data_IF_797191555657
#
_entry.id   IF_797191555657
#
_cell.length_a   1.000
_cell.length_b   1.000
_cell.length_c   1.000
_cell.angle_alpha   90.00
_cell.angle_beta   90.00
_cell.angle_gamma   90.00
#
_symmetry.space_group_name_H-M   'P 1'
#
loop_
_entity.id
_entity.type
_entity.pdbx_description
1 polymer ?
#
# COMPACT_ATOMS: atom_id res chain seq x y z
N UNK A 1 -57.78 -63.88 -50.90
CA UNK A 1 -58.14 -62.82 -50.18
C UNK A 1 -57.14 -62.63 -49.26
N UNK A 2 -56.23 -61.93 -48.69
CA UNK A 2 -55.24 -61.80 -48.03
C UNK A 2 -54.50 -59.87 -48.09
N UNK A 3 -55.35 -58.45 -47.31
CA UNK A 3 -54.50 -57.75 -47.56
C UNK A 3 -53.49 -57.36 -47.23
N UNK A 4 -52.22 -57.27 -47.17
CA UNK A 4 -51.11 -56.85 -46.74
C UNK A 4 -51.34 -55.37 -46.63
N UNK A 5 -51.61 -54.70 -45.27
CA UNK A 5 -51.27 -53.35 -45.04
C UNK A 5 -49.22 -52.88 -44.98
N UNK A 6 -49.10 -52.23 -45.78
CA UNK A 6 -47.49 -51.58 -45.53
C UNK A 6 -47.57 -50.35 -44.43
N UNK A 7 -46.39 -50.57 -43.19
CA UNK A 7 -46.97 -49.39 -42.85
C UNK A 7 -45.36 -48.57 -43.17
N UNK A 8 -45.99 -47.56 -43.29
CA UNK A 8 -44.78 -46.17 -43.61
C UNK A 8 -44.21 -45.67 -42.27
N UNK A 9 -42.91 -45.85 -41.85
CA UNK A 9 -42.34 -45.40 -40.99
C UNK A 9 -41.48 -44.24 -41.03
N UNK A 10 -42.16 -42.85 -40.76
CA UNK A 10 -41.32 -42.10 -40.87
C UNK A 10 -39.90 -41.50 -40.10
N UNK A 11 -38.68 -41.60 -40.17
CA UNK A 11 -38.04 -41.52 -39.40
C UNK A 11 -37.84 -39.57 -39.25
N UNK A 12 -38.39 -39.36 -38.49
CA UNK A 12 -37.93 -37.91 -38.05
C UNK A 12 -36.68 -37.06 -37.11
N UNK A 13 -35.73 -36.82 -38.43
CA UNK A 13 -34.26 -36.38 -38.07
C UNK A 13 -33.96 -35.19 -36.99
N UNK A 14 -34.35 -35.11 -35.89
CA UNK A 14 -33.85 -34.11 -35.26
C UNK A 14 -32.74 -33.44 -35.16
N UNK A 15 -32.32 -32.42 -36.00
CA UNK A 15 -31.20 -32.39 -35.79
C UNK A 15 -30.84 -31.19 -34.19
N UNK A 16 -30.26 -31.37 -33.23
CA UNK A 16 -29.95 -30.83 -32.14
C UNK A 16 -29.18 -29.72 -32.85
N UNK A 17 -29.60 -28.83 -33.00
CA UNK A 17 -28.33 -27.21 -33.16
C UNK A 17 -27.46 -27.21 -31.79
N UNK A 18 -26.09 -27.82 -31.90
CA UNK A 18 -24.58 -27.47 -31.18
C UNK A 18 -25.06 -26.31 -30.55
N UNK A 19 -25.50 -25.21 -29.76
CA UNK A 19 -25.15 -24.35 -29.03
C UNK A 19 -23.31 -24.47 -29.03
N UNK A 20 -22.37 -23.05 -29.72
CA UNK A 20 -21.21 -22.96 -29.28
C UNK A 20 -21.18 -22.92 -27.44
N UNK A 21 -20.63 -23.85 -26.97
CA UNK A 21 -20.21 -23.30 -26.00
C UNK A 21 -19.49 -22.12 -25.82
N UNK A 22 -19.67 -21.15 -25.28
CA UNK A 22 -19.07 -20.17 -24.85
C UNK A 22 -17.52 -20.19 -23.98
N UNK A 23 -16.61 -20.12 -25.03
CA UNK A 23 -15.19 -20.44 -24.15
C UNK A 23 -15.44 -19.39 -22.78
N UNK A 24 -15.31 -20.24 -21.66
CA UNK A 24 -15.44 -19.26 -20.29
C UNK A 24 -13.57 -18.71 -20.54
N UNK A 25 -13.42 -17.74 -20.75
CA UNK A 25 -12.69 -16.76 -20.85
C UNK A 25 -11.86 -17.14 -19.33
N UNK A 26 -11.01 -17.89 -19.04
CA UNK A 26 -10.35 -17.56 -18.05
C UNK A 26 -9.65 -16.59 -17.80
N UNK A 27 -10.07 -15.68 -16.50
CA UNK A 27 -9.66 -14.22 -16.34
C UNK A 27 -7.88 -14.50 -15.94
N UNK A 28 -6.97 -13.69 -16.54
CA UNK A 28 -5.64 -13.33 -16.44
C UNK A 28 -5.60 -13.48 -14.32
N UNK A 29 -4.45 -14.13 -14.64
CA UNK A 29 -4.37 -14.15 -12.91
C UNK A 29 -3.37 -13.25 -12.80
N UNK A 30 -3.29 -12.32 -12.12
CA UNK A 30 -2.56 -10.65 -10.90
C UNK A 30 -2.14 -11.85 -9.46
N UNK A 31 -0.88 -11.94 -9.38
CA UNK A 31 -0.49 -11.80 -8.05
C UNK A 31 0.24 -10.62 -7.68
N UNK A 32 -0.55 -10.34 -6.36
CA UNK A 32 -0.45 -8.68 -5.97
C UNK A 32 0.03 -9.45 -4.34
N UNK A 33 1.26 -8.62 -3.91
CA UNK A 33 2.10 -8.43 -3.12
C UNK A 33 1.91 -7.16 -1.94
N UNK A 34 1.70 -7.78 -0.72
CA UNK A 34 0.71 -6.99 -0.19
C UNK A 34 1.56 -6.44 1.72
N UNK A 35 0.83 -6.16 2.06
CA UNK A 35 1.33 -6.20 3.55
C UNK A 35 0.44 -6.09 4.55
N UNK A 36 -0.06 -6.33 5.26
CA UNK A 36 -1.15 -6.95 6.23
C UNK A 36 -1.35 -5.86 7.21
N UNK A 37 -1.36 -5.12 6.95
CA UNK A 37 -2.04 -3.52 7.39
C UNK A 37 -2.51 -2.71 6.70
N UNK A 38 -3.36 -1.65 7.15
CA UNK A 38 -4.78 -0.94 6.52
C UNK A 38 -4.22 -0.32 5.12
N UNK A 39 -2.98 0.41 5.12
CA UNK A 39 -2.50 0.91 3.65
C UNK A 39 -2.25 -0.27 2.72
N UNK A 40 -1.82 -1.53 3.02
CA UNK A 40 -2.23 -2.50 1.87
C UNK A 40 -3.14 -3.12 1.80
N UNK A 41 -4.47 -2.75 2.71
CA UNK A 41 -5.51 -4.04 2.48
C UNK A 41 -6.31 -3.70 0.93
N UNK A 42 -6.26 -2.75 0.05
CA UNK A 42 -7.01 -2.78 -0.77
C UNK A 42 -7.04 -4.17 -1.58
N UNK A 43 -5.63 -4.65 -1.69
CA UNK A 43 -5.78 -6.18 -1.75
C UNK A 43 -6.34 -6.86 -1.54
N UNK A 44 -6.18 -7.23 -0.30
CA UNK A 44 -7.70 -7.88 0.65
C UNK A 44 -8.99 -7.51 0.56
N UNK A 45 -9.56 -6.00 -0.25
CA UNK A 45 -10.56 -5.98 -0.33
C UNK A 45 -11.13 -6.20 -1.59
N UNK A 46 -10.57 -5.79 -2.29
CA UNK A 46 -10.86 -6.33 -4.03
C UNK A 46 -10.94 -7.90 -3.92
N UNK A 47 -10.34 -8.52 -3.72
CA UNK A 47 -9.94 -10.49 -4.01
C UNK A 47 -11.84 -10.19 -2.95
N UNK A 48 -11.82 -9.95 -1.48
CA UNK A 48 -12.90 -10.41 -1.09
C UNK A 48 -14.12 -10.41 -1.20
N UNK A 49 -14.24 -8.84 -1.30
CA UNK A 49 -15.39 -8.62 -2.37
C UNK A 49 -15.59 -8.69 -3.99
N UNK A 50 -14.73 -9.18 -4.32
CA UNK A 50 -14.88 -9.89 -5.80
C UNK A 50 -14.95 -8.94 -7.07
N UNK A 51 -14.11 -7.10 -6.71
CA UNK A 51 -14.24 -6.57 -7.02
C UNK A 51 -13.46 -6.63 -8.13
N UNK A 52 -12.04 -7.22 -7.90
CA UNK A 52 -11.51 -7.52 -8.81
C UNK A 52 -11.50 -8.89 -10.17
N UNK A 53 -12.41 -9.15 -9.42
CA UNK A 53 -12.86 -10.31 -11.26
C UNK A 53 -13.96 -9.70 -11.66
N UNK A 54 -14.57 -8.64 -11.08
CA UNK A 54 -15.49 -8.24 -11.73
C UNK A 54 -15.38 -7.01 -12.90
N UNK A 55 -13.88 -6.93 -12.33
CA UNK A 55 -13.35 -5.81 -13.79
C UNK A 55 -11.71 -6.97 -14.32
N UNK A 56 -12.00 -8.22 -14.31
CA UNK A 56 -11.42 -8.77 -15.21
C UNK A 56 -10.06 -9.29 -15.03
N UNK A 57 -10.05 -9.72 -13.87
CA UNK A 57 -8.18 -10.09 -12.89
C UNK A 57 -9.01 -11.15 -12.35
N UNK A 58 -8.14 -12.38 -12.22
CA UNK A 58 -8.05 -12.83 -11.12
C UNK A 58 -7.10 -12.98 -9.98
N UNK A 59 -7.57 -12.52 -9.03
CA UNK A 59 -6.46 -12.16 -8.41
C UNK A 59 -6.00 -13.30 -7.11
N UNK A 60 -4.72 -13.01 -6.76
CA UNK A 60 -3.90 -13.85 -5.94
C UNK A 60 -3.04 -12.86 -4.82
N UNK A 61 -3.64 -13.06 -3.74
CA UNK A 61 -3.12 -12.15 -2.75
C UNK A 61 -1.61 -13.02 -2.02
N UNK A 62 -0.48 -12.46 -1.93
CA UNK A 62 0.67 -12.57 -1.39
C UNK A 62 0.90 -10.95 -0.40
N UNK A 63 0.54 -12.37 0.83
CA UNK A 63 1.31 -10.88 2.16
C UNK A 63 2.82 -11.53 2.02
N UNK A 64 3.35 -9.92 2.76
CA UNK A 64 4.79 -10.12 2.60
C UNK A 64 5.03 -9.62 4.08
N UNK A 65 6.29 -9.04 4.15
CA UNK A 65 6.94 -8.35 5.45
C UNK A 65 7.28 -6.88 5.14
N UNK A 66 7.57 -6.69 3.76
CA UNK A 66 8.09 -5.20 3.70
C UNK A 66 8.20 -5.00 2.31
N UNK A 67 8.04 -3.58 1.86
CA UNK A 67 7.75 -3.59 0.49
C UNK A 67 9.24 -3.33 -0.49
N UNK A 68 10.16 -3.85 -0.19
CA UNK A 68 11.81 -3.84 -0.63
C UNK A 68 11.81 -5.73 -0.94
N UNK A 69 10.65 -6.89 -0.32
CA UNK A 69 10.81 -7.97 -0.34
C UNK A 69 9.71 -8.07 -1.04
N UNK A 70 8.76 -6.98 -1.69
CA UNK A 70 7.77 -7.21 -2.47
C UNK A 70 8.19 -6.60 -3.88
N UNK A 71 9.03 -5.56 -3.93
CA UNK A 71 9.88 -5.29 -5.14
C UNK A 71 11.05 -6.50 -5.75
N UNK A 72 11.53 -7.16 -4.92
CA UNK A 72 12.59 -8.09 -5.30
C UNK A 72 11.68 -9.13 -6.33
N UNK A 73 10.35 -9.78 -5.33
CA UNK A 73 9.59 -10.63 -5.76
C UNK A 73 8.92 -10.51 -7.15
N UNK A 74 8.72 -8.88 -7.21
CA UNK A 74 8.34 -8.33 -8.72
C UNK A 74 9.33 -8.60 -9.60
N UNK A 75 10.40 -8.28 -9.36
CA UNK A 75 11.62 -8.17 -10.00
C UNK A 75 11.95 -9.98 -10.73
N UNK A 76 11.90 -10.49 -9.62
CA UNK A 76 12.01 -12.20 -9.66
C UNK A 76 11.09 -12.93 -10.38
N UNK A 77 9.78 -12.33 -10.92
CA UNK A 77 8.62 -12.57 -11.72
C UNK A 77 7.72 -13.40 -10.74
N UNK A 78 7.97 -13.42 -9.74
CA UNK A 78 7.23 -14.35 -8.56
C UNK A 78 5.78 -13.54 -8.20
N UNK A 79 5.43 -12.65 -8.72
CA UNK A 79 4.63 -11.30 -8.64
C UNK A 79 4.80 -10.51 -9.80
N UNK A 80 3.33 -10.15 -10.36
CA UNK A 80 2.61 -9.37 -11.61
C UNK A 80 3.14 -7.60 -10.63
N UNK A 81 2.29 -7.68 -9.86
CA UNK A 81 2.20 -6.03 -9.36
C UNK A 81 2.14 -6.20 -7.15
N UNK A 82 2.92 -5.16 -7.02
CA UNK A 82 2.97 -5.28 -5.35
C UNK A 82 2.66 -3.69 -5.19
N UNK A 83 2.82 -3.77 -3.49
CA UNK A 83 2.34 -2.55 -2.76
C UNK A 83 3.92 -2.05 -2.01
N UNK A 84 4.49 -0.50 -2.26
CA UNK A 84 5.80 -0.37 -2.00
C UNK A 84 5.09 1.30 -1.52
N UNK A 85 6.16 1.57 -0.84
CA UNK A 85 6.38 3.04 -0.48
C UNK A 85 6.88 3.71 -2.15
N UNK A 86 6.16 4.99 -2.24
CA UNK A 86 7.62 5.80 -3.22
C UNK A 86 8.68 5.77 -3.22
N UNK A 87 8.73 6.36 -2.25
CA UNK A 87 10.95 6.24 -1.46
C UNK A 87 11.45 5.45 -1.87
N UNK A 88 11.07 3.83 -1.91
CA UNK A 88 11.89 2.39 -2.41
C UNK A 88 11.66 2.65 -3.50
N UNK A 89 10.62 2.86 -4.34
CA UNK A 89 9.96 2.85 -5.57
C UNK A 89 10.96 3.98 -6.91
N UNK A 90 11.19 5.07 -6.39
CA UNK A 90 12.19 5.91 -6.27
C UNK A 90 13.57 5.53 -6.55
N UNK A 91 14.09 5.07 -5.33
CA UNK A 91 15.55 4.52 -4.86
C UNK A 91 15.62 3.49 -5.78
N UNK A 92 14.91 2.79 -6.25
CA UNK A 92 14.83 1.77 -7.05
C UNK A 92 15.26 1.91 -9.04
N UNK A 93 14.22 3.09 -9.40
CA UNK A 93 13.99 3.44 -10.13
C UNK A 93 15.55 4.42 -10.69
N UNK A 94 16.37 4.88 -9.72
CA UNK A 94 17.58 5.81 -9.37
C UNK A 94 18.53 4.87 -9.72
N UNK A 95 18.21 3.65 -9.23
CA UNK A 95 19.32 2.93 -9.29
C UNK A 95 19.43 2.15 -11.14
N UNK A 96 18.33 2.39 -11.56
CA UNK A 96 18.30 1.94 -12.99
C UNK A 96 17.56 0.69 -12.88
N UNK A 97 16.88 0.27 -11.69
CA UNK A 97 15.87 -1.06 -11.51
C UNK A 97 14.92 -0.90 -12.16
N UNK A 98 14.19 -1.46 -13.48
CA UNK A 98 13.27 -1.49 -14.23
C UNK A 98 11.66 -1.70 -13.80
N UNK A 99 11.33 -0.84 -12.72
CA UNK A 99 10.12 -1.01 -12.25
C UNK A 99 9.35 0.16 -12.14
N UNK A 100 7.96 0.62 -12.63
CA UNK A 100 7.29 1.51 -12.32
C UNK A 100 5.49 1.67 -11.35
N UNK A 101 5.34 3.22 -10.83
CA UNK A 101 4.20 3.08 -9.94
C UNK A 101 3.01 2.80 -11.50
N UNK A 102 2.10 2.35 -11.14
CA UNK A 102 0.79 1.60 -11.71
C UNK A 102 -0.25 2.49 -11.46
N UNK A 103 -0.31 2.51 -9.68
CA UNK A 103 -1.30 3.50 -9.46
C UNK A 103 -0.70 3.57 -7.96
N UNK A 104 -1.60 4.84 -7.18
CA UNK A 104 -1.10 5.19 -5.68
C UNK A 104 -2.75 4.00 -5.00
N UNK A 105 -2.22 3.90 -3.48
CA UNK A 105 -2.95 3.49 -3.05
C UNK A 105 -3.27 4.17 -2.16
N UNK A 106 -2.97 4.34 -0.45
CA UNK A 106 -3.72 4.83 0.43
C UNK A 106 -3.77 6.07 -0.02
N UNK A 107 -4.37 7.59 1.07
CA UNK A 107 -3.83 8.57 0.61
C UNK A 107 -3.52 8.90 2.36
N UNK A 108 -2.29 9.95 3.10
CA UNK A 108 -2.00 10.25 3.99
C UNK A 108 -2.56 12.22 4.18
N UNK A 109 -3.54 12.29 5.24
CA UNK A 109 -3.73 13.54 5.36
C UNK A 109 -4.24 13.44 6.88
N UNK A 110 -4.53 15.27 7.39
CA UNK A 110 -4.48 15.89 8.66
C UNK A 110 -5.79 14.93 8.76
N UNK A 111 -6.83 14.22 8.14
CA UNK A 111 -8.07 14.07 8.51
C UNK A 111 -7.75 12.30 9.41
N UNK A 112 -6.86 11.79 8.00
CA UNK A 112 -6.42 10.54 8.18
C UNK A 112 -5.49 9.83 8.85
N UNK A 113 -4.72 10.58 9.59
CA UNK A 113 -3.09 10.28 10.38
C UNK A 113 -3.17 8.80 11.07
N UNK A 114 -2.59 8.04 10.28
CA UNK A 114 -2.49 6.69 10.61
C UNK A 114 -0.82 6.69 11.54
N UNK A 115 0.12 6.99 11.13
CA UNK A 115 1.35 7.62 11.53
C UNK A 115 1.59 9.16 12.29
N UNK A 116 2.46 8.93 13.36
CA UNK A 116 2.92 10.05 14.06
C UNK A 116 3.90 9.74 14.18
N UNK A 117 4.29 11.08 14.80
CA UNK A 117 5.74 11.28 16.05
C UNK A 117 5.35 11.00 17.33
N UNK A 118 6.07 10.42 18.77
CA UNK A 118 5.47 10.15 19.33
C UNK A 118 7.45 10.39 20.50
N UNK A 119 6.80 10.79 21.51
CA UNK A 119 7.81 10.66 22.72
C UNK A 119 7.18 9.92 23.64
N UNK A 120 8.03 9.24 24.85
CA UNK A 120 7.30 8.51 25.61
C UNK A 120 6.73 9.67 26.88
N UNK A 121 5.49 9.08 27.14
CA UNK A 121 4.26 10.02 27.74
C UNK A 121 5.15 10.92 29.30
N UNK A 122 6.70 9.66 29.57
CA UNK A 122 6.67 10.86 30.78
C UNK A 122 7.81 12.07 30.64
N UNK A 123 8.51 11.63 29.04
CA UNK A 123 9.45 12.72 28.31
C UNK A 123 9.23 14.21 28.53
N UNK A 124 10.46 14.62 29.08
CA UNK A 124 10.72 16.37 29.20
C UNK A 124 10.55 16.87 27.67
N UNK A 125 10.77 16.30 27.28
CA UNK A 125 10.78 16.53 25.22
C UNK A 125 9.40 17.77 25.03
N UNK A 126 9.49 18.56 24.95
CA UNK A 126 8.11 20.12 24.62
C UNK A 126 7.94 20.38 23.05
N UNK A 127 8.80 20.81 22.97
CA UNK A 127 9.37 21.38 21.68
C UNK A 127 10.45 21.31 20.57
N UNK A 128 10.43 21.26 19.34
CA UNK A 128 11.05 20.33 18.91
C UNK A 128 12.82 20.48 18.84
N UNK A 129 12.90 21.48 19.04
CA UNK A 129 14.48 21.70 19.56
C UNK A 129 14.79 20.71 20.94
N UNK A 130 13.87 20.53 21.88
CA UNK A 130 14.73 19.36 22.85
C UNK A 130 15.25 18.20 22.09
N UNK A 131 14.69 17.59 20.66
CA UNK A 131 15.59 16.84 20.22
C UNK A 131 16.77 16.83 19.35
N UNK A 132 17.87 17.86 19.72
CA UNK A 132 18.58 18.22 19.26
C UNK A 132 20.16 17.46 20.28
N UNK A 133 20.40 15.98 19.53
CA UNK A 133 21.59 15.52 20.71
C UNK A 133 20.49 14.08 20.25
N UNK A 134 19.20 14.05 20.07
CA UNK A 134 18.41 12.93 20.36
C UNK A 134 18.57 11.60 19.36
N UNK A 135 18.23 10.82 19.53
CA UNK A 135 18.23 9.26 18.76
C UNK A 135 16.59 9.07 18.82
N UNK A 136 16.44 8.97 16.74
CA UNK A 136 15.12 9.03 16.56
C UNK A 136 14.98 7.55 16.11
N UNK A 137 13.98 6.72 16.75
CA UNK A 137 13.93 5.80 16.02
C UNK A 137 12.57 5.26 14.47
N UNK A 138 13.20 4.53 13.47
CA UNK A 138 12.18 4.26 12.43
C UNK A 138 12.21 3.18 12.22
N UNK A 139 11.36 2.93 11.21
CA UNK A 139 11.06 1.44 11.00
C UNK A 139 11.72 0.82 10.11
N UNK A 140 12.85 1.67 9.26
CA UNK A 140 13.85 0.73 8.55
C UNK A 140 14.91 2.55 8.24
N UNK A 141 15.80 2.55 8.31
CA UNK A 141 16.86 3.74 7.58
C UNK A 141 16.77 3.87 6.06
N UNK A 142 16.81 5.05 5.66
CA UNK A 142 16.68 4.99 4.30
C UNK A 142 15.15 4.97 3.91
N UNK A 143 14.05 4.90 4.86
CA UNK A 143 12.54 4.85 4.37
C UNK A 143 12.46 5.89 4.36
N UNK A 144 10.40 6.38 3.77
CA UNK A 144 9.95 7.07 3.92
C UNK A 144 9.61 7.90 5.01
N UNK A 145 9.71 6.69 6.48
CA UNK A 145 9.67 7.29 7.53
C UNK A 145 10.94 8.19 8.20
N UNK A 146 12.16 7.78 7.68
CA UNK A 146 13.11 8.91 7.75
C UNK A 146 13.06 10.03 6.56
N UNK A 147 12.47 9.96 5.59
CA UNK A 147 12.37 11.23 4.79
C UNK A 147 11.19 12.06 5.57
N UNK A 148 10.48 11.84 6.08
CA UNK A 148 9.40 12.55 6.23
C UNK A 148 9.87 13.27 7.85
N UNK A 149 9.98 12.14 8.67
CA UNK A 149 11.57 13.12 9.78
C UNK A 149 12.37 14.18 9.22
N UNK A 150 13.26 14.48 8.51
CA UNK A 150 13.97 14.77 7.96
C UNK A 150 13.04 16.17 7.29
N UNK A 151 12.21 15.88 6.97
CA UNK A 151 11.36 17.11 6.62
C UNK A 151 10.73 17.75 7.31
N UNK A 152 10.33 17.23 8.57
CA UNK A 152 9.51 17.27 10.27
C UNK A 152 10.98 18.44 10.99
N UNK A 153 11.84 17.98 10.88
CA UNK A 153 13.07 18.47 11.14
C UNK A 153 13.19 19.89 10.73
N UNK A 154 13.02 19.77 9.64
CA UNK A 154 13.70 21.32 8.68
C UNK A 154 12.42 21.93 8.71
N UNK A 155 11.26 21.99 8.85
CA UNK A 155 10.09 22.75 9.06
C UNK A 155 10.22 23.48 11.05
N UNK A 156 10.51 22.60 11.60
CA UNK A 156 10.84 23.36 12.81
C UNK A 156 12.19 23.78 12.84
N UNK A 157 13.15 23.98 11.70
CA UNK A 157 14.27 24.89 12.61
C UNK A 157 14.85 23.65 13.35
N UNK A 158 15.18 22.39 13.07
CA UNK A 158 16.06 21.48 14.18
C UNK A 158 16.76 20.87 13.19
N UNK A 159 18.28 21.17 13.01
CA UNK A 159 19.87 20.55 12.52
C UNK A 159 19.52 19.03 12.38
N UNK A 160 19.57 18.89 10.93
CA UNK A 160 19.47 17.57 10.28
C UNK A 160 20.73 16.87 11.21
N UNK A 161 22.22 16.99 11.12
CA UNK A 161 23.06 16.61 11.32
C UNK A 161 23.18 16.42 13.25
N UNK A 162 21.84 17.36 13.60
CA UNK A 162 22.03 17.18 15.17
C UNK A 162 21.29 16.05 16.24
N UNK A 163 20.48 14.92 15.07
CA UNK A 163 19.87 13.84 15.33
C UNK A 163 20.82 12.43 15.11
N UNK A 164 20.33 11.65 15.70
CA UNK A 164 20.64 10.16 15.31
C UNK A 164 19.43 8.97 14.51
N UNK A 165 19.21 8.69 14.01
CA UNK A 165 18.41 7.63 13.66
C UNK A 165 18.80 5.85 13.93
N UNK A 166 17.81 5.48 14.25
CA UNK A 166 18.10 4.14 14.19
C UNK A 166 17.18 3.41 14.21
N UNK A 167 17.12 1.73 13.64
CA UNK A 167 15.93 1.14 12.97
C UNK A 167 15.54 0.03 13.83
N UNK A 168 14.22 0.04 14.15
CA UNK A 168 13.66 -0.70 15.31
C UNK A 168 12.11 -1.14 14.80
N UNK A 169 11.61 -2.27 15.00
CA UNK A 169 10.34 -2.62 14.28
C UNK A 169 8.89 -1.73 15.13
N UNK A 170 7.99 -1.68 14.08
CA UNK A 170 7.03 -0.71 14.75
C UNK A 170 6.37 -0.95 15.91
N UNK A 171 6.50 -2.42 16.36
CA UNK A 171 6.00 -3.23 17.36
C UNK A 171 6.83 -2.45 18.73
N UNK A 172 8.07 -2.47 18.42
CA UNK A 172 8.96 -2.50 19.76
C UNK A 172 8.98 -0.74 19.90
N UNK A 173 8.78 -0.37 19.14
CA UNK A 173 9.27 1.82 18.97
C UNK A 173 8.71 2.10 20.41
N UNK A 174 7.24 1.60 20.73
CA UNK A 174 6.47 2.14 22.13
C UNK A 174 7.23 1.95 23.22
N UNK A 175 8.06 0.98 23.21
CA UNK A 175 8.60 0.27 24.63
C UNK A 175 10.12 0.94 24.54
N UNK A 176 10.62 1.24 23.51
CA UNK A 176 11.93 1.85 23.40
C UNK A 176 11.62 3.44 23.72
N UNK A 177 10.71 3.50 23.36
CA UNK A 177 10.87 5.13 23.72
C UNK A 177 10.12 4.93 25.39
N UNK A 178 9.51 4.20 26.18
CA UNK A 178 9.61 4.23 27.26
C UNK A 178 10.44 4.22 28.25
N UNK A 179 11.70 3.30 27.71
CA UNK A 179 12.92 2.90 28.17
C UNK A 179 13.85 4.22 27.92
N UNK A 180 13.62 4.76 27.15
CA UNK A 180 14.60 5.96 26.75
C UNK A 180 15.70 5.45 25.78
N UNK A 181 15.60 4.20 24.87
CA UNK A 181 16.51 4.11 24.11
C UNK A 181 16.23 4.95 22.89
N UNK A 182 15.57 5.28 22.38
CA UNK A 182 15.05 6.80 21.55
C UNK A 182 14.19 7.46 22.39
N UNK A 183 14.51 8.81 21.90
CA UNK A 183 13.85 9.99 22.76
C UNK A 183 12.44 10.36 21.42
N UNK A 184 12.46 10.07 20.51
CA UNK A 184 11.13 9.69 19.39
C UNK A 184 11.21 8.93 18.40
N UNK A 185 9.73 8.80 18.58
CA UNK A 185 9.51 7.53 16.78
C UNK A 185 8.54 7.98 16.40
N UNK A 186 8.57 7.51 14.87
CA UNK A 186 7.62 7.33 14.15
C UNK A 186 6.94 6.02 14.27
N UNK A 187 5.49 6.39 14.85
CA UNK A 187 5.02 4.80 15.17
C UNK A 187 3.49 4.71 13.86
N UNK A 188 3.07 3.69 13.32
CA UNK A 188 2.10 3.62 12.53
C UNK A 188 0.98 2.42 12.80
N UNK A 189 -0.22 3.15 12.75
CA UNK A 189 -1.30 1.83 13.07
C UNK A 189 -0.79 0.33 12.48
N UNK A 190 -1.01 -0.60 13.29
CA UNK A 190 -2.01 -0.77 15.01
C UNK A 190 -0.94 -0.29 15.97
N UNK A 191 0.41 -0.19 15.61
CA UNK A 191 1.03 -0.36 16.83
C UNK A 191 0.95 1.11 17.91
N UNK A 192 0.83 2.10 16.57
CA UNK A 192 0.14 3.43 17.20
C UNK A 192 -1.08 3.48 18.61
N UNK A 193 -1.91 2.14 18.18
CA UNK A 193 -3.03 2.30 18.88
C UNK A 193 -2.70 1.76 20.08
N UNK A 194 -1.95 0.78 20.24
CA UNK A 194 -1.88 0.19 21.06
C UNK A 194 -0.88 0.68 22.04
N UNK A 195 0.08 1.24 21.65
CA UNK A 195 1.06 1.90 22.16
C UNK A 195 0.36 2.96 23.23
N UNK A 196 -0.74 4.27 22.28
CA UNK A 196 -1.27 5.17 23.42
C UNK A 196 -2.73 4.13 24.04
N UNK A 197 -2.55 3.17 23.66
CA UNK A 197 -4.01 2.37 24.78
C UNK A 197 -2.91 1.97 25.90
N UNK A 198 -1.89 1.66 26.09
CA UNK A 198 -0.98 1.12 27.12
C UNK A 198 -0.08 2.51 27.48
N UNK A 199 -0.34 3.49 28.01
CA UNK A 199 -0.01 4.86 27.95
C UNK A 199 1.43 4.86 28.03
N UNK A 200 1.85 4.68 26.85
CA UNK A 200 3.56 4.59 26.66
C UNK A 200 4.13 5.80 26.06
N UNK A 201 3.18 6.06 25.53
CA UNK A 201 3.74 7.87 24.57
C UNK A 201 2.79 8.48 24.32
N UNK A 202 2.77 9.57 24.07
CA UNK A 202 2.04 11.39 23.65
C UNK A 202 2.54 11.31 22.05
N UNK A 203 1.44 11.88 21.19
CA UNK A 203 1.78 12.46 20.06
C UNK A 203 2.70 13.62 20.29
N UNK A 204 3.57 13.75 19.41
CA UNK A 204 4.73 15.41 19.32
C UNK A 204 4.42 15.86 18.03
N UNK A 205 3.95 15.11 17.13
CA UNK A 205 3.67 15.70 15.48
C UNK A 205 3.55 15.00 14.57
N UNK A 206 3.28 15.76 13.62
CA UNK A 206 2.97 14.94 12.17
C UNK A 206 3.39 15.23 11.36
N UNK A 207 4.57 13.92 10.78
CA UNK A 207 5.98 13.93 9.93
C UNK A 207 5.30 14.32 8.57
N UNK A 208 4.37 13.41 7.98
CA UNK A 208 4.24 13.67 6.64
C UNK A 208 3.52 15.03 6.35
N UNK A 209 2.76 15.63 7.01
CA UNK A 209 2.05 16.77 6.70
C UNK A 209 3.06 17.96 7.09
N UNK A 210 4.42 17.55 6.96
CA UNK A 210 5.93 18.53 6.80
C UNK A 210 6.56 18.47 5.53
N UNK A 211 5.65 17.04 4.35
CA UNK A 211 5.77 16.90 3.43
C UNK A 211 4.95 17.55 2.45
N UNK A 212 3.73 17.65 2.58
CA UNK A 212 3.06 18.21 2.28
C UNK A 212 1.55 17.97 2.80
N UNK A 213 0.35 18.52 2.51
CA UNK A 213 -0.98 18.55 3.24
C UNK A 213 -1.85 17.20 2.62
N UNK A 214 -1.37 16.48 1.45
CA UNK A 214 -2.12 15.23 1.48
C UNK A 214 -0.91 14.38 0.51
N UNK A 215 -0.75 13.26 0.61
CA UNK A 215 0.41 12.16 0.03
C UNK A 215 0.02 10.83 0.14
N UNK A 216 0.67 10.40 -1.00
CA UNK A 216 0.71 8.75 -0.32
C UNK A 216 1.77 8.26 -0.56
N UNK A 217 1.69 8.04 0.99
CA UNK A 217 2.65 6.89 1.22
C UNK A 217 2.77 5.68 1.11
N UNK A 218 1.86 4.92 0.48
CA UNK A 218 1.95 3.52 -0.66
C UNK A 218 1.27 3.50 -1.67
N UNK A 219 2.48 2.95 -2.20
CA UNK A 219 1.80 2.70 -4.19
C UNK A 219 1.55 1.47 -4.49
N UNK A 220 0.63 0.80 -5.65
CA UNK A 220 1.05 -0.10 -6.45
C UNK A 220 1.99 -0.08 -7.92
N UNK A 221 2.95 -0.68 -7.43
CA UNK A 221 3.97 -1.27 -8.37
C UNK A 221 4.25 -2.26 -9.54
N UNK A 222 4.88 -2.10 -10.48
CA UNK A 222 5.06 -3.28 -11.70
C UNK A 222 6.29 -3.46 -12.14
N UNK A 223 6.98 -4.44 -12.98
CA UNK A 223 7.89 -3.95 -13.87
C UNK A 223 7.47 -3.82 -14.63
N UNK A 224 8.98 -2.75 -15.71
CA UNK A 224 8.03 -1.83 -16.79
C UNK A 224 8.38 -3.71 -17.95
N UNK A 225 8.98 -4.57 -17.97
CA UNK A 225 8.42 -5.72 -18.38
C UNK A 225 7.31 -6.38 -18.62
N UNK A 226 6.52 -6.41 -17.52
CA UNK A 226 5.20 -7.43 -17.04
C UNK A 226 4.41 -5.77 -18.03
N UNK A 227 4.34 -4.62 -17.25
CA UNK A 227 3.56 -3.67 -18.07
C UNK A 227 3.08 -3.65 -19.71
N UNK A 228 4.42 -4.13 -20.32
CA UNK A 228 5.03 -4.09 -21.77
C UNK A 228 4.17 -5.10 -22.21
N UNK A 229 3.98 -6.42 -21.57
CA UNK A 229 3.62 -7.19 -22.27
C UNK A 229 2.09 -7.71 -22.02
N UNK A 230 1.46 -6.69 -21.04
CA UNK A 230 0.08 -7.05 -20.41
C UNK A 230 -0.62 -6.21 -20.63
N UNK A 231 -0.32 -4.88 -20.59
CA UNK A 231 -1.35 -3.64 -20.83
C UNK A 231 -2.68 -3.82 -20.52
N UNK A 232 -3.48 -4.60 -21.53
CA UNK A 232 -4.79 -4.66 -20.90
C UNK A 232 -4.87 -5.23 -19.19
N UNK A 233 -4.30 -6.18 -18.72
CA UNK A 233 -4.42 -7.18 -17.50
C UNK A 233 -3.63 -5.44 -16.72
N UNK A 234 -3.01 -4.54 -17.04
CA UNK A 234 -2.50 -3.71 -15.91
C UNK A 234 -3.78 -2.97 -15.92
N UNK A 235 -4.07 -2.12 -16.84
CA UNK A 235 -5.29 -1.58 -17.13
C UNK A 235 -6.72 -1.90 -16.33
N UNK A 236 -6.56 -3.19 -16.18
CA UNK A 236 -8.16 -4.19 -15.38
C UNK A 236 -7.78 -4.53 -14.38
N UNK A 237 -6.54 -4.28 -13.62
CA UNK A 237 -6.06 -4.19 -12.44
C UNK A 237 -5.87 -3.07 -11.84
N UNK A 238 -5.73 -2.03 -12.22
CA UNK A 238 -5.69 -0.16 -11.84
C UNK A 238 -7.09 0.04 -11.69
N UNK A 239 -8.06 -0.56 -12.85
CA UNK A 239 -9.52 -0.12 -12.86
C UNK A 239 -10.09 -1.05 -11.51
N UNK A 240 -9.44 -2.07 -11.34
CA UNK A 240 -10.11 -2.96 -9.99
C UNK A 240 -9.64 -2.42 -8.75
N UNK A 241 -8.64 -1.72 -8.35
CA UNK A 241 -7.92 -1.17 -7.06
C UNK A 241 -8.46 0.52 -7.10
N UNK A 242 -9.04 0.99 -7.88
CA UNK A 242 -10.03 2.59 -7.76
C UNK A 242 -11.27 2.14 -7.39
N UNK A 243 -11.83 0.92 -8.10
CA UNK A 243 -13.63 0.51 -7.66
C UNK A 243 -13.19 -0.26 -6.29
N UNK A 244 -12.25 -0.70 -5.92
CA UNK A 244 -11.70 -1.39 -4.96
C UNK A 244 -11.67 0.39 -3.75
N UNK A 245 -11.06 0.95 -3.77
CA UNK A 245 -10.60 2.05 -3.28
C UNK A 245 -12.39 2.94 -3.23
N UNK A 246 -13.07 3.19 -3.96
CA UNK A 246 -14.51 3.88 -3.92
C UNK A 246 -15.06 2.85 -2.66
N UNK A 247 -14.99 1.78 -3.12
CA UNK A 247 -15.95 0.65 -2.35
C UNK A 247 -15.56 1.02 -0.67
N UNK A 248 -13.67 0.99 -0.39
CA UNK A 248 -13.69 0.74 1.00
C UNK A 248 -13.72 2.00 1.37
N UNK A 249 -13.57 3.22 0.58
CA UNK A 249 -13.87 5.05 1.39
C UNK A 249 -15.52 5.10 1.60
N UNK A 250 -16.26 3.82 1.86
CA UNK A 250 -17.60 4.26 2.11
C UNK A 250 -17.60 3.19 3.21
N UNK A 251 -17.41 2.07 2.85
CA UNK A 251 -17.61 0.87 3.63
C UNK A 251 -16.55 0.28 4.90
N UNK A 252 -16.50 1.59 4.97
CA UNK A 252 -15.20 1.71 6.65
C UNK A 252 -15.00 0.16 7.54
N UNK A 253 -16.49 -0.16 8.19
CA UNK A 253 -16.73 -1.33 8.81
C UNK A 253 -16.27 -2.56 8.06
N UNK A 254 -16.73 -2.85 6.79
CA UNK A 254 -16.70 -3.98 6.13
C UNK A 254 -15.24 -4.35 5.75
N UNK A 255 -14.58 -2.96 5.37
CA UNK A 255 -13.38 -3.02 5.13
C UNK A 255 -12.79 -3.27 6.60
N UNK A 256 -12.76 -3.07 7.47
CA UNK A 256 -12.18 -2.70 8.71
C UNK A 256 -12.20 -4.62 9.25
N UNK A 257 -13.40 -5.32 8.95
CA UNK A 257 -13.40 -6.67 9.11
C UNK A 257 -12.91 -7.57 8.48
N UNK A 258 -12.83 -7.18 7.00
CA UNK A 258 -11.70 -7.53 6.29
C UNK A 258 -10.01 -7.38 6.74
N UNK A 259 -9.43 -6.15 7.03
CA UNK A 259 -8.19 -6.39 7.45
C UNK A 259 -8.03 -7.33 8.75
N UNK A 260 -9.08 -7.20 9.89
CA UNK A 260 -9.12 -7.76 11.11
C UNK A 260 -8.65 -9.51 10.48
N UNK A 261 -9.29 -10.05 9.16
CA UNK A 261 -9.11 -11.35 9.45
C UNK A 261 -7.82 -11.39 8.54
N UNK A 262 -7.41 -10.30 7.95
CA UNK A 262 -5.59 -10.81 7.21
C UNK A 262 -4.19 -10.72 8.35
N UNK A 263 -5.01 -9.02 8.64
CA UNK A 263 -3.73 -8.35 9.72
C UNK A 263 -3.33 -9.33 10.82
N UNK A 264 -4.76 -10.34 11.40
CA UNK A 264 -4.55 -10.75 12.81
C UNK A 264 -4.50 -10.08 13.98
N UNK A 265 -4.97 -8.86 13.83
CA UNK A 265 -5.44 -7.51 14.79
C UNK A 265 -6.82 -7.69 15.39
N UNK A 266 -7.16 -7.81 16.56
CA UNK A 266 -8.44 -7.58 17.33
C UNK A 266 -9.49 -6.84 16.96
N UNK A 267 -10.29 -7.42 15.85
CA UNK A 267 -11.63 -6.77 15.36
C UNK A 267 -11.91 -5.00 16.21
N UNK A 268 -11.65 -4.98 17.43
CA UNK A 268 -12.05 -3.95 18.40
C UNK A 268 -10.92 -2.91 18.65
N UNK A 269 -9.79 -3.60 18.21
CA UNK A 269 -8.37 -2.62 17.66
C UNK A 269 -8.85 -2.06 16.62
N UNK A 270 -8.95 -2.64 15.42
CA UNK A 270 -9.58 -2.12 14.08
C UNK A 270 -10.49 -1.24 14.10
N UNK A 271 -11.34 -1.62 15.08
CA UNK A 271 -12.83 -0.62 14.82
C UNK A 271 -12.61 0.68 15.85
N UNK A 272 -11.52 1.13 16.16
CA UNK A 272 -10.69 2.34 17.04
C UNK A 272 -9.41 3.05 16.34
N UNK A 273 -9.32 2.27 15.49
CA UNK A 273 -8.26 2.31 14.29
C UNK A 273 -8.68 3.80 13.53
N UNK A 274 -8.02 4.75 13.23
CA UNK A 274 -8.34 5.60 12.12
C UNK A 274 -8.30 5.14 11.06
N UNK A 275 -8.95 4.64 9.96
CA UNK A 275 -8.66 4.23 8.49
C UNK A 275 -8.29 5.06 7.77
N UNK A 276 -7.67 4.49 6.54
CA UNK A 276 -6.78 5.35 5.52
C UNK A 276 -7.97 5.59 4.74
N UNK A 277 -7.62 6.57 3.79
CA UNK A 277 -8.54 6.95 2.32
C UNK A 277 -7.89 6.34 1.60
N UNK A 278 -8.21 5.58 0.45
CA UNK A 278 -7.80 5.00 -0.87
C UNK A 278 -7.90 6.55 -1.58
N UNK A 279 -6.96 6.37 -2.77
CA UNK A 279 -6.62 7.09 -3.64
C UNK A 279 -7.80 6.70 -5.26
N UNK A 280 -8.61 7.59 -5.60
CA UNK A 280 -9.57 6.51 -6.74
C UNK A 280 -9.04 7.36 -7.98
N UNK A 281 -7.83 8.03 -8.30
CA UNK A 281 -7.05 8.20 -9.55
C UNK A 281 -5.51 8.91 -9.10
N UNK A 282 -4.81 8.55 -9.88
CA UNK A 282 -3.48 8.93 -10.40
C UNK A 282 -3.38 10.88 -9.89
N UNK A 283 -2.36 11.31 -9.11
CA UNK A 283 -2.26 12.67 -9.33
C UNK A 283 -0.46 12.93 -8.60
N UNK A 284 0.21 13.53 -9.75
CA UNK A 284 1.04 13.95 -9.61
C UNK A 284 1.38 14.94 -8.14
N UNK A 285 0.25 15.92 -7.78
CA UNK A 285 0.93 16.24 -6.25
C UNK A 285 1.05 15.30 -5.04
N UNK A 286 0.61 13.90 -4.93
CA UNK A 286 0.73 13.15 -3.90
C UNK A 286 2.34 12.49 -4.22
N UNK A 287 3.27 12.85 -5.29
CA UNK A 287 4.09 12.10 -5.27
C UNK A 287 5.52 13.27 -5.10
N UNK A 288 5.16 14.13 -6.48
CA UNK A 288 6.16 14.91 -6.68
C UNK A 288 7.00 15.66 -5.25
N UNK A 289 6.19 15.82 -4.28
CA UNK A 289 6.93 16.55 -2.88
C UNK A 289 8.12 15.46 -2.20
N UNK A 290 7.96 14.44 -2.83
CA UNK A 290 8.11 13.03 -2.10
C UNK A 290 9.52 13.32 -2.93
N UNK A 291 9.41 12.85 -4.44
CA UNK A 291 10.70 12.64 -5.04
C UNK A 291 11.72 14.27 -4.97
N UNK A 292 11.26 15.52 -4.52
CA UNK A 292 11.57 16.25 -4.68
C UNK A 292 12.87 16.49 -3.65
N UNK A 293 11.98 15.95 -2.50
CA UNK A 293 12.70 16.22 -1.10
C UNK A 293 13.17 14.71 -0.87
N UNK A 294 13.53 13.72 -1.22
CA UNK A 294 14.26 12.52 -1.58
C UNK A 294 15.48 13.33 -2.18
N UNK A 295 15.43 13.90 -3.38
CA UNK A 295 16.76 14.59 -3.96
C UNK A 295 17.66 15.41 -3.21
N UNK A 296 16.35 16.65 -2.48
CA UNK A 296 17.48 16.98 -2.05
C UNK A 296 18.08 16.88 -0.65
N UNK A 297 17.89 15.63 0.13
CA UNK A 297 17.76 14.90 1.04
C UNK A 297 19.33 13.72 0.56
N UNK A 298 19.23 13.98 -0.48
CA UNK A 298 20.46 13.16 -1.35
C UNK A 298 20.26 11.41 -0.87
N UNK A 299 18.41 11.21 -0.71
CA UNK A 299 18.60 9.79 -0.60
C UNK A 299 18.07 9.09 -1.80
N UNK A 300 18.24 9.48 -3.17
CA UNK A 300 18.36 9.41 -4.06
C UNK A 300 19.78 9.16 -4.83
N UNK A 301 19.96 8.05 -5.68
CA UNK A 301 21.55 7.86 -6.55
C UNK A 301 21.08 9.54 -8.03
N UNK A 302 20.27 9.81 -8.45
CA UNK A 302 20.06 10.68 -9.20
C UNK A 302 18.54 10.89 -8.93
N UNK A 303 18.30 12.02 -9.17
CA UNK A 303 16.97 12.35 -9.40
C UNK A 303 16.11 11.42 -10.40
N UNK A 304 14.30 11.67 -9.89
CA UNK A 304 13.48 10.95 -10.29
C UNK A 304 12.93 11.51 -10.90
N UNK A 305 12.33 11.56 -11.91
CA UNK A 305 10.87 12.51 -12.43
C UNK A 305 9.37 11.66 -12.29
N UNK A 306 8.74 12.39 -11.94
CA UNK A 306 7.17 11.65 -12.37
C UNK A 306 6.89 10.77 -13.48
N UNK A 307 7.58 11.27 -14.71
CA UNK A 307 7.06 10.92 -15.76
C UNK A 307 8.56 8.82 -15.50
N UNK A 308 9.12 9.40 -15.02
CA UNK A 308 10.02 7.93 -14.98
C UNK A 308 9.05 6.65 -13.49
N UNK A 309 8.78 7.69 -12.66
CA UNK A 309 8.18 7.29 -11.32
C UNK A 309 7.10 6.23 -11.95
N UNK A 310 6.10 7.09 -12.52
CA UNK A 310 4.68 6.78 -13.21
C UNK A 310 4.21 6.13 -14.59
N UNK A 311 3.45 4.85 -14.80
CA UNK A 311 3.47 4.04 -15.68
C UNK A 311 2.27 4.62 -16.77
N UNK A 312 1.44 5.59 -15.92
CA UNK A 312 -0.03 5.86 -16.35
C UNK A 312 -0.38 7.20 -15.92
#
# INVERSE_FOLDING_TARGET
MHRSSALSLIAGSVLAAARPAAAQTTLPTVRMGTLAIDAGGQAYYGTDTGIFAANGINPQVVTMTGGAAIVAAILGGDLEVGASNPLQVATAIARGIPIQMVAPGCLYSKRDASANLFVAKASAITKPKDLIGATLGVGALGDFNQLSLLAWLDTNNVPRDGVKFVELKFSELGLALQRGTVQAAIIAEPAKAEALRAGLVREFGDTYLSIVPELCPLTWVASKSWLQKNPDTARSFVKGLYATAKWANVNTRQSGDILAKYSKVDPAVIATTKRLYFATQNDRKYFEPILDLATRYHMLARPVTFEEFSAF
#
